data_IF_416476151030
#
_entry.id   IF_416476151030
#
_cell.length_a   1.000
_cell.length_b   1.000
_cell.length_c   1.000
_cell.angle_alpha   90.00
_cell.angle_beta   90.00
_cell.angle_gamma   90.00
#
_symmetry.space_group_name_H-M   'P 1'
#
loop_
_entity.id
_entity.type
_entity.pdbx_description
1 polymer ?
#
# COMPACT_ATOMS: atom_id res chain seq x y z
N UNK A 1 -35.83 1.58 -4.35
CA UNK A 1 -34.38 0.87 -3.89
C UNK A 1 -34.58 0.29 -3.00
N UNK A 2 -34.48 -1.05 -2.38
CA UNK A 2 -35.08 -1.58 -1.14
C UNK A 2 -33.78 -1.46 0.19
N UNK A 3 -33.91 -1.05 0.93
CA UNK A 3 -33.09 -1.04 2.22
C UNK A 3 -32.15 -2.15 2.53
N UNK A 4 -32.47 -2.90 1.97
CA UNK A 4 -31.68 -4.46 1.98
C UNK A 4 -30.07 -4.72 0.85
N UNK A 5 -30.61 -4.28 -0.40
CA UNK A 5 -29.47 -4.11 -1.13
C UNK A 5 -29.00 -2.49 -1.11
N UNK A 6 -29.30 -1.25 -0.95
CA UNK A 6 -28.44 -0.76 0.00
C UNK A 6 -27.74 -0.85 1.12
N UNK A 7 -27.93 -2.00 1.79
CA UNK A 7 -26.93 -2.18 3.31
C UNK A 7 -26.03 -3.37 2.48
N UNK A 8 -26.44 -4.26 1.50
CA UNK A 8 -25.45 -4.87 1.01
C UNK A 8 -24.17 -4.59 -0.02
N UNK A 9 -24.43 -3.35 -0.37
CA UNK A 9 -23.72 -2.46 -1.03
C UNK A 9 -23.06 -1.80 -0.36
N UNK A 10 -23.02 -1.72 0.96
CA UNK A 10 -22.08 -0.58 2.17
C UNK A 10 -21.52 -1.94 2.63
N UNK A 11 -21.38 -2.95 2.57
CA UNK A 11 -20.75 -4.18 3.48
C UNK A 11 -20.02 -4.23 2.51
N UNK A 12 -20.65 -4.84 1.47
CA UNK A 12 -19.45 -4.87 -0.01
C UNK A 12 -18.53 -3.81 0.02
N UNK A 13 -18.19 -2.73 0.28
CA UNK A 13 -18.07 -1.38 0.09
C UNK A 13 -16.91 -1.48 0.99
N UNK A 14 -17.31 -1.82 2.46
CA UNK A 14 -16.66 -1.58 3.68
C UNK A 14 -15.23 -2.73 3.61
N UNK A 15 -15.47 -3.57 2.84
CA UNK A 15 -14.65 -4.55 2.44
C UNK A 15 -13.73 -3.96 1.85
N UNK A 16 -13.82 -3.93 0.64
CA UNK A 16 -13.10 -3.10 -0.48
C UNK A 16 -12.43 -1.57 0.40
N UNK A 17 -12.88 -1.08 0.86
CA UNK A 17 -12.08 0.16 1.88
C UNK A 17 -11.18 0.02 2.65
N UNK A 18 -11.97 -1.72 3.29
CA UNK A 18 -10.64 -1.78 4.43
C UNK A 18 -9.36 -2.64 3.92
N UNK A 19 -9.50 -3.70 3.11
CA UNK A 19 -8.31 -3.93 1.98
C UNK A 19 -7.62 -3.02 1.67
N UNK A 20 -8.59 -1.59 0.88
CA UNK A 20 -7.35 -0.57 0.09
C UNK A 20 -6.49 -0.09 1.61
N UNK A 21 -7.09 0.07 2.51
CA UNK A 21 -6.27 0.91 3.13
C UNK A 21 -5.42 -0.22 4.41
N UNK A 22 -5.90 -1.37 4.24
CA UNK A 22 -4.52 -2.25 4.74
C UNK A 22 -3.43 -2.12 4.05
N UNK A 23 -3.64 -2.58 2.29
CA UNK A 23 -3.29 -3.25 1.44
C UNK A 23 -2.09 -2.06 1.68
N UNK A 24 -2.59 -0.63 1.02
CA UNK A 24 -1.07 1.01 1.66
C UNK A 24 -0.88 0.66 2.38
N UNK A 25 -0.89 0.97 3.68
CA UNK A 25 -0.69 0.33 4.82
C UNK A 25 0.71 -0.48 4.71
N UNK A 26 0.41 -1.67 4.12
CA UNK A 26 1.61 -2.62 4.03
C UNK A 26 2.86 -2.17 3.29
N UNK A 27 1.80 -1.50 1.98
CA UNK A 27 3.05 -0.88 1.02
C UNK A 27 3.96 0.48 1.78
N UNK A 28 3.48 1.02 3.11
CA UNK A 28 4.51 2.41 2.97
C UNK A 28 5.27 1.76 3.91
N UNK A 29 5.26 0.37 4.46
CA UNK A 29 6.36 -0.17 5.54
C UNK A 29 8.03 0.08 4.10
N UNK A 30 9.07 0.68 5.03
CA UNK A 30 10.14 0.96 4.32
C UNK A 30 10.68 -0.32 4.06
N UNK A 31 10.68 -1.32 4.89
CA UNK A 31 11.32 -2.71 4.30
C UNK A 31 10.15 -3.08 2.81
N UNK A 32 9.17 -3.21 2.96
CA UNK A 32 8.65 -3.63 2.00
C UNK A 32 8.70 -2.81 0.19
N UNK A 33 8.97 -1.37 0.69
CA UNK A 33 9.61 -0.65 -0.44
C UNK A 33 10.98 -0.86 -0.82
N UNK A 34 11.88 -0.97 0.10
CA UNK A 34 12.74 -1.57 -0.10
C UNK A 34 13.06 -3.30 -0.97
N UNK A 35 12.24 -3.62 -0.51
CA UNK A 35 11.77 -5.33 -1.41
C UNK A 35 12.05 -4.73 -2.88
N UNK A 36 10.47 -3.97 -3.06
CA UNK A 36 10.31 -3.72 -4.31
C UNK A 36 11.46 -2.95 -4.93
N UNK A 37 12.34 -2.05 -4.53
CA UNK A 37 13.06 -1.07 -5.70
C UNK A 37 14.28 -1.93 -5.74
N UNK A 38 14.29 -3.07 -4.49
CA UNK A 38 15.73 -3.40 -5.14
C UNK A 38 15.49 -4.18 -6.07
N UNK A 39 14.04 -5.19 -6.27
CA UNK A 39 13.52 -6.05 -7.61
C UNK A 39 13.42 -5.55 -8.93
N UNK A 40 13.17 -4.35 -8.78
CA UNK A 40 12.50 -3.20 -9.76
C UNK A 40 13.25 -2.12 -10.60
N UNK A 41 14.53 -1.73 -9.98
CA UNK A 41 15.09 -1.05 -10.53
C UNK A 41 16.64 -1.42 -9.99
N UNK A 42 17.15 -1.28 -11.23
CA UNK A 42 18.30 -1.92 -11.35
C UNK A 42 19.52 -1.03 -10.37
N UNK A 43 19.18 0.15 -10.33
CA UNK A 43 20.30 1.38 -9.79
C UNK A 43 20.23 0.22 -7.67
N UNK A 44 19.28 -0.20 -7.18
CA UNK A 44 19.70 -0.60 -5.94
C UNK A 44 19.75 -2.56 -6.07
N UNK A 45 20.35 -3.29 -6.73
CA UNK A 45 20.43 -4.38 -6.98
C UNK A 45 21.31 -4.88 -5.96
N UNK A 46 22.58 -3.68 -6.00
CA UNK A 46 23.93 -4.16 -5.45
C UNK A 46 23.71 -3.65 -3.77
N UNK A 47 22.40 -2.35 -3.60
CA UNK A 47 22.48 -2.24 -2.74
C UNK A 47 21.45 -3.54 -1.30
N UNK A 48 22.21 -3.10 0.01
CA UNK A 48 21.33 -3.75 0.70
C UNK A 48 20.32 -3.62 1.47
N UNK A 49 19.34 -4.23 1.57
CA UNK A 49 17.79 -4.13 1.94
C UNK A 49 17.99 -3.12 3.35
N UNK A 50 18.57 -2.77 4.35
CA UNK A 50 18.57 -2.25 5.49
C UNK A 50 19.14 -0.42 5.25
N UNK A 51 20.04 -0.73 3.66
CA UNK A 51 20.61 0.82 3.68
C UNK A 51 19.19 1.00 2.60
N UNK A 52 18.75 0.45 1.79
CA UNK A 52 17.78 1.15 1.41
C UNK A 52 16.37 1.30 2.38
N UNK A 53 16.08 0.74 3.11
CA UNK A 53 15.23 1.30 3.96
C UNK A 53 15.68 2.13 4.63
N UNK A 54 17.07 1.86 5.07
CA UNK A 54 17.04 3.15 6.29
C UNK A 54 17.86 4.26 6.18
N UNK A 55 18.63 4.67 5.11
CA UNK A 55 19.23 5.55 4.33
C UNK A 55 18.42 5.93 3.13
N UNK A 56 18.49 5.16 2.18
CA UNK A 56 17.83 5.88 0.74
C UNK A 56 16.63 6.41 0.38
N UNK A 57 15.59 5.70 1.58
CA UNK A 57 14.18 6.00 1.75
C UNK A 57 13.71 7.08 2.97
N UNK A 58 13.90 8.33 2.41
CA UNK A 58 14.27 9.38 3.24
C UNK A 58 12.47 9.81 3.58
N UNK A 59 12.53 10.39 5.10
CA UNK A 59 11.57 10.91 5.68
C UNK A 59 10.05 9.23 6.09
N UNK A 60 8.92 9.65 6.10
CA UNK A 60 8.40 8.61 6.21
C UNK A 60 7.34 8.28 4.89
N UNK A 61 6.96 7.59 4.10
CA UNK A 61 6.23 7.15 2.87
C UNK A 61 4.53 7.90 3.48
N UNK A 62 3.99 8.32 2.61
CA UNK A 62 3.09 9.13 2.63
C UNK A 62 2.23 7.39 2.05
N UNK A 63 0.60 7.62 2.43
CA UNK A 63 -0.29 7.03 2.20
C UNK A 63 -1.49 7.60 1.47
N UNK A 64 -1.61 7.25 0.06
CA UNK A 64 -3.27 7.94 -0.12
C UNK A 64 -4.65 7.80 0.31
N UNK A 65 -4.78 8.52 0.51
CA UNK A 65 -6.51 8.59 1.52
C UNK A 65 -7.02 8.42 -0.05
N UNK A 66 -7.47 8.82 -1.37
CA UNK A 66 -7.94 8.13 -2.24
C UNK A 66 -8.36 6.70 -2.45
N UNK A 67 -9.51 6.06 -2.45
CA UNK A 67 -9.88 4.31 -2.11
C UNK A 67 -9.49 3.95 -4.05
N UNK A 68 -8.92 3.38 -4.26
CA UNK A 68 -8.89 2.45 -5.48
C UNK A 68 -9.72 1.71 -6.18
N UNK A 69 -10.61 2.33 -7.01
CA UNK A 69 -11.26 1.82 -7.67
C UNK A 69 -11.41 0.84 -8.87
N UNK A 70 -12.01 -0.27 -8.35
CA UNK A 70 -11.85 -1.50 -9.16
C UNK A 70 -13.37 -1.25 -10.42
#
# INVERSE_FOLDING_TARGET
>A
MDEEMMQDVKEQLAGALDYDQAAKGVLSQKMVLAYILKRTVPEFESASLDDIANIYIEGKPEVSTVPVSN
#
